data_IF_770203536740
#
_entry.id   IF_770203536740
#
_cell.length_a   1.000
_cell.length_b   1.000
_cell.length_c   1.000
_cell.angle_alpha   90.00
_cell.angle_beta   90.00
_cell.angle_gamma   90.00
#
_symmetry.space_group_name_H-M   'P 1'
#
loop_
_entity.id
_entity.type
_entity.pdbx_description
1 polymer ?
#
# COMPACT_ATOMS: atom_id res chain seq x y z
N UNK A 1 -10.26 3.34 -18.53
CA UNK A 1 -9.94 4.41 -18.13
C UNK A 1 -9.94 4.74 -16.20
N UNK A 2 -9.43 6.11 -15.82
CA UNK A 2 -9.38 5.88 -14.39
C UNK A 2 -10.55 6.34 -14.19
N UNK A 3 -11.05 5.81 -13.08
CA UNK A 3 -12.38 6.15 -12.17
C UNK A 3 -12.36 7.20 -11.45
N UNK A 4 -11.48 7.17 -10.31
CA UNK A 4 -11.21 7.63 -9.28
C UNK A 4 -9.46 7.80 -9.07
N UNK A 5 -9.29 8.86 -8.86
CA UNK A 5 -7.76 8.75 -7.81
C UNK A 5 -8.13 9.73 -6.71
N UNK A 6 -7.65 8.97 -5.40
CA UNK A 6 -7.67 9.61 -3.69
C UNK A 6 -6.12 9.60 -3.52
N UNK A 7 -5.74 10.93 -2.87
CA UNK A 7 -4.18 10.35 -2.80
C UNK A 7 -4.62 10.93 -0.79
N UNK A 8 -3.33 10.62 0.13
CA UNK A 8 -4.00 10.58 1.34
C UNK A 8 -2.24 10.79 2.21
N UNK A 9 -1.94 11.00 2.64
CA UNK A 9 -0.71 10.95 4.09
C UNK A 9 -1.38 10.13 5.22
N UNK A 10 -0.26 8.37 5.37
CA UNK A 10 -0.61 8.14 6.38
C UNK A 10 0.43 8.05 7.11
N UNK A 11 0.28 7.72 8.18
CA UNK A 11 1.10 7.78 9.34
C UNK A 11 1.41 5.86 9.65
N UNK A 12 2.53 5.51 9.71
CA UNK A 12 3.03 4.73 9.79
C UNK A 12 4.36 4.22 10.75
N UNK A 13 3.98 4.86 12.32
CA UNK A 13 4.73 4.53 13.23
C UNK A 13 5.64 2.98 13.04
N UNK A 14 4.78 2.38 13.09
CA UNK A 14 5.50 0.85 12.92
C UNK A 14 6.17 0.61 11.91
N UNK A 15 6.33 1.47 10.84
CA UNK A 15 6.68 1.45 9.27
C UNK A 15 6.12 0.49 8.74
N UNK A 16 4.96 0.37 8.78
CA UNK A 16 3.77 -0.82 8.08
C UNK A 16 3.00 0.11 7.90
N UNK A 17 2.37 -0.26 6.70
CA UNK A 17 1.06 0.28 6.49
C UNK A 17 -0.19 -0.70 5.97
N UNK A 18 -1.12 -0.83 6.42
CA UNK A 18 -2.12 -2.04 6.07
C UNK A 18 -2.97 -1.42 5.22
N UNK A 19 -3.12 -1.98 3.50
CA UNK A 19 -4.30 -1.67 2.73
C UNK A 19 -5.06 -2.72 2.39
N UNK A 20 -6.08 -2.86 2.89
CA UNK A 20 -7.45 -3.91 2.35
C UNK A 20 -8.74 -3.76 3.17
N UNK A 21 -9.33 -4.46 2.81
CA UNK A 21 -11.21 -4.02 3.43
C UNK A 21 -11.10 -4.31 4.70
N UNK A 22 -11.80 -3.03 4.82
CA UNK A 22 -12.03 -2.61 6.65
C UNK A 22 -12.92 -3.17 7.31
N UNK A 23 -13.50 -4.40 6.74
CA UNK A 23 -14.22 -5.77 7.75
C UNK A 23 -13.17 -6.37 8.00
N UNK A 24 -11.94 -6.78 7.07
CA UNK A 24 -10.95 -7.83 7.75
C UNK A 24 -9.61 -7.40 9.22
N UNK A 25 -10.08 -6.06 9.25
CA UNK A 25 -9.19 -5.38 10.48
C UNK A 25 -8.51 -6.54 11.57
N UNK A 26 -9.59 -6.93 11.96
CA UNK A 26 -9.44 -8.01 13.07
C UNK A 26 -8.47 -9.07 12.86
N UNK A 27 -8.92 -9.79 11.97
CA UNK A 27 -7.88 -10.91 11.32
C UNK A 27 -6.50 -10.94 10.94
N UNK A 28 -6.31 -9.60 10.58
CA UNK A 28 -5.09 -9.07 10.78
C UNK A 28 -3.93 -8.83 11.28
N UNK A 29 -4.02 -8.46 12.34
CA UNK A 29 -3.49 -8.46 13.77
C UNK A 29 -2.82 -10.11 14.35
N UNK A 30 -3.33 -10.97 13.61
CA UNK A 30 -2.76 -12.23 14.04
C UNK A 30 -1.80 -12.60 12.84
N UNK A 31 -2.29 -12.13 11.59
CA UNK A 31 -1.26 -12.52 10.14
C UNK A 31 0.28 -11.82 10.11
N UNK A 32 -0.14 -10.08 10.71
CA UNK A 32 0.87 -9.15 11.11
C UNK A 32 1.92 -9.74 12.06
N UNK A 33 1.38 -10.24 13.05
CA UNK A 33 2.98 -10.58 14.25
C UNK A 33 2.55 -11.68 14.23
N UNK A 34 2.46 -12.72 13.00
CA UNK A 34 3.49 -13.51 12.51
C UNK A 34 4.13 -13.51 11.27
N UNK A 35 3.84 -12.21 10.53
CA UNK A 35 4.85 -11.80 9.28
C UNK A 35 5.99 -11.26 9.88
N UNK A 36 5.81 -10.87 11.03
CA UNK A 36 6.70 -9.31 11.08
C UNK A 36 8.39 -10.36 12.39
N UNK A 37 7.42 -11.61 12.16
CA UNK A 37 9.21 -12.38 12.89
C UNK A 37 9.78 -13.06 12.25
N UNK A 38 10.07 -12.60 10.98
CA UNK A 38 10.91 -13.75 9.94
C UNK A 38 12.03 -12.65 9.16
N UNK A 39 11.59 -10.83 9.54
CA UNK A 39 11.96 -10.37 8.01
C UNK A 39 13.14 -9.13 8.05
N UNK A 40 13.74 -8.93 7.87
CA UNK A 40 14.77 -7.81 7.20
C UNK A 40 14.08 -6.90 6.65
N UNK A 41 13.49 -6.02 6.79
CA UNK A 41 12.22 -4.65 6.15
C UNK A 41 12.79 -4.20 4.97
N UNK A 42 14.38 -4.02 4.56
CA UNK A 42 14.98 -3.33 3.86
C UNK A 42 15.21 -4.25 2.38
N UNK A 43 14.47 -5.28 1.94
CA UNK A 43 14.54 -5.38 0.98
C UNK A 43 12.91 -5.57 -0.11
N UNK A 44 12.07 -5.45 0.73
CA UNK A 44 10.88 -5.78 0.32
C UNK A 44 9.98 -4.43 -0.02
N UNK A 45 9.36 -3.78 -0.56
CA UNK A 45 7.88 -2.50 -0.29
C UNK A 45 6.41 -2.98 -0.28
N UNK A 46 6.37 -4.29 -0.99
CA UNK A 46 5.13 -5.49 -0.70
C UNK A 46 4.78 -6.38 -0.16
N UNK A 47 4.17 -7.13 0.59
CA UNK A 47 3.57 -7.90 0.87
C UNK A 47 2.59 -8.81 0.66
N UNK A 48 1.71 -9.64 0.52
CA UNK A 48 0.63 -10.28 0.52
C UNK A 48 0.19 -11.12 1.19
N UNK A 49 0.00 -10.75 2.79
CA UNK A 49 -0.01 -11.59 3.61
C UNK A 49 -1.08 -13.02 3.22
N UNK A 50 -1.99 -13.23 2.31
CA UNK A 50 -3.54 -13.39 2.14
C UNK A 50 -4.75 -12.89 1.95
N UNK A 51 -6.09 -13.16 1.79
CA UNK A 51 -7.32 -12.39 1.81
C UNK A 51 -6.99 -11.32 0.73
N UNK A 52 -7.73 -9.74 0.96
CA UNK A 52 -8.12 -8.81 0.21
C UNK A 52 -7.09 -7.65 0.92
N UNK A 53 -5.88 -7.95 0.81
CA UNK A 53 -4.78 -7.20 1.59
C UNK A 53 -3.50 -6.90 1.06
N UNK A 54 -2.67 -5.73 1.58
CA UNK A 54 -1.62 -5.45 1.30
C UNK A 54 -0.96 -4.74 2.23
N UNK A 55 0.02 -5.27 2.51
CA UNK A 55 1.34 -4.73 3.86
C UNK A 55 1.93 -4.31 2.85
N UNK A 56 2.34 -2.88 3.15
CA UNK A 56 3.66 -1.70 2.63
C UNK A 56 4.52 -1.59 3.69
N UNK A 57 5.42 -1.89 3.25
CA UNK A 57 6.58 -1.57 4.30
C UNK A 57 6.87 -0.18 4.12
N UNK A 58 7.93 0.59 4.81
CA UNK A 58 8.16 1.89 4.80
C UNK A 58 9.28 2.52 5.59
N UNK A 59 10.12 2.99 4.98
CA UNK A 59 11.25 3.78 6.02
C UNK A 59 10.68 4.72 6.98
N UNK A 60 9.48 5.74 5.81
CA UNK A 60 9.39 7.04 6.74
C UNK A 60 8.15 6.84 7.55
N UNK A 61 8.18 7.41 8.80
CA UNK A 61 6.64 7.51 9.51
C UNK A 61 5.69 8.03 9.08
N UNK A 62 5.95 9.02 7.74
CA UNK A 62 4.62 9.81 7.06
C UNK A 62 4.69 9.30 5.75
N UNK A 63 3.90 8.91 4.88
CA UNK A 63 3.86 8.40 4.08
C UNK A 63 3.00 9.21 2.92
N UNK A 64 2.91 8.77 1.67
CA UNK A 64 1.87 9.68 0.71
C UNK A 64 1.70 8.01 -0.49
N UNK A 65 0.08 8.18 0.23
CA UNK A 65 -0.40 6.43 -0.42
C UNK A 65 -1.44 7.40 -1.08
N UNK A 66 -1.28 7.01 -2.57
CA UNK A 66 -2.61 7.24 -3.27
C UNK A 66 -2.94 5.70 -4.12
N UNK A 67 -4.54 5.88 -4.35
CA UNK A 67 -5.28 4.67 -4.41
C UNK A 67 -6.11 5.39 -5.95
N UNK A 68 -6.05 4.14 -6.76
CA UNK A 68 -6.62 4.93 -8.08
C UNK A 68 -7.61 3.14 -8.63
N UNK A 69 -8.78 3.92 -8.39
CA UNK A 69 -9.49 2.74 -9.58
C UNK A 69 -10.03 2.87 -10.92
N UNK A 70 -9.81 1.71 -11.86
CA UNK A 70 -9.70 1.86 -13.48
C UNK A 70 -10.71 0.83 -13.83
N UNK A 71 -11.59 1.16 -14.69
CA UNK A 71 -12.96 -0.05 -15.61
C UNK A 71 -11.74 -0.96 -15.91
N UNK A 72 -10.75 -0.94 -16.43
CA UNK A 72 -10.27 -2.02 -17.32
C UNK A 72 -8.50 -1.66 -16.26
N UNK A 73 -7.54 -2.73 -17.12
CA UNK A 73 -6.22 -2.39 -16.98
C UNK A 73 -5.72 -1.36 -17.24
N UNK A 74 -4.63 -0.56 -16.70
CA UNK A 74 -4.51 0.70 -16.90
C UNK A 74 -3.48 0.64 -17.81
N UNK A 75 -2.89 1.62 -19.04
CA UNK A 75 -1.94 1.94 -20.03
C UNK A 75 -0.42 1.16 -18.88
N UNK A 76 0.12 0.44 -19.86
CA UNK A 76 1.72 0.11 -19.12
C UNK A 76 2.70 1.11 -19.27
N UNK A 77 2.67 2.06 -20.16
CA UNK A 77 3.23 3.27 -20.41
C UNK A 77 3.14 4.61 -20.05
N UNK A 78 2.16 4.83 -19.20
CA UNK A 78 2.50 5.67 -18.14
C UNK A 78 3.29 5.58 -17.22
N UNK A 79 4.06 4.39 -16.93
CA UNK A 79 5.43 4.13 -15.67
C UNK A 79 6.20 4.43 -16.00
N UNK A 80 7.10 4.72 -17.45
CA UNK A 80 8.17 4.86 -17.93
C UNK A 80 9.10 5.99 -17.65
N UNK A 81 8.11 7.00 -17.03
CA UNK A 81 8.42 8.43 -17.13
C UNK A 81 8.28 8.63 -15.66
N UNK A 82 7.65 8.08 -14.37
CA UNK A 82 6.89 8.79 -13.18
C UNK A 82 8.11 7.75 -12.00
N UNK A 83 9.35 7.07 -11.58
CA UNK A 83 10.15 7.14 -10.56
C UNK A 83 9.83 6.23 -9.78
N UNK A 84 8.75 5.14 -10.11
CA UNK A 84 9.05 3.87 -9.41
C UNK A 84 9.77 2.83 -9.49
N UNK A 85 10.62 2.55 -8.74
CA UNK A 85 11.30 1.67 -7.89
C UNK A 85 10.67 0.62 -8.29
N UNK A 86 9.79 0.08 -7.11
CA UNK A 86 9.49 -1.33 -6.78
C UNK A 86 7.77 -1.33 -7.53
N UNK A 87 7.34 -2.83 -7.85
CA UNK A 87 6.50 -2.95 -8.22
C UNK A 87 5.89 -4.33 -8.31
N UNK A 88 4.62 -4.73 -7.24
CA UNK A 88 4.10 -5.72 -7.01
C UNK A 88 2.83 -5.72 -7.53
N UNK A 89 2.05 -7.48 -7.86
CA UNK A 89 0.99 -7.46 -8.36
C UNK A 89 0.46 -8.49 -7.39
N UNK A 90 -0.98 -8.09 -7.58
CA UNK A 90 -1.04 -9.66 -6.74
C UNK A 90 -3.06 -9.24 -6.84
N UNK A 91 -4.41 -9.77 -5.48
CA UNK A 91 -5.52 -9.96 -6.13
C UNK A 91 -6.30 -9.45 -4.78
N UNK A 92 -7.47 -9.33 -5.14
CA UNK A 92 -8.68 -8.66 -4.38
C UNK A 92 -9.77 -9.31 -4.47
N UNK A 93 -9.98 -10.19 -4.02
CA UNK A 93 -11.53 -10.93 -3.77
C UNK A 93 -12.40 -9.53 -3.57
N UNK A 94 -13.87 -9.79 -3.28
CA UNK A 94 -15.33 -8.97 -3.20
C UNK A 94 -14.66 -8.18 -1.73
N UNK A 95 -14.12 -6.72 -1.84
CA UNK A 95 -14.13 -5.82 -0.87
C UNK A 95 -15.24 -5.08 -1.04
N UNK A 96 -15.66 -4.71 0.49
CA UNK A 96 -16.97 -3.62 0.40
C UNK A 96 -16.68 -2.28 1.22
N UNK A 97 -15.76 -1.94 1.96
CA UNK A 97 -15.21 -1.00 2.07
C UNK A 97 -13.34 -1.38 2.22
N UNK A 98 -12.30 -0.03 1.42
CA UNK A 98 -11.27 -0.10 1.57
C UNK A 98 -10.58 1.18 2.32
N UNK A 99 -9.61 0.63 3.05
CA UNK A 99 -9.19 0.89 4.35
C UNK A 99 -7.44 1.22 4.27
N UNK A 100 -6.71 2.28 4.62
CA UNK A 100 -5.40 2.00 4.98
C UNK A 100 -4.62 2.67 6.28
N UNK A 101 -4.30 1.57 6.95
CA UNK A 101 -3.80 2.64 8.10
C UNK A 101 -2.07 1.88 8.85
N UNK A 102 -1.71 2.17 9.81
CA UNK A 102 -0.90 1.91 10.37
C UNK A 102 -0.94 0.25 10.98
N UNK A 103 -0.02 -0.84 11.18
CA UNK A 103 0.10 -1.82 12.45
C UNK A 103 0.43 -1.69 13.78
N UNK A 104 0.32 -0.97 14.11
CA UNK A 104 1.63 -0.57 15.47
C UNK A 104 0.79 -1.34 16.43
N UNK A 105 1.26 -1.55 17.51
CA UNK A 105 1.21 -2.68 18.45
C UNK A 105 -0.13 -2.36 19.47
N UNK A 106 -1.39 -1.52 19.31
CA UNK A 106 -2.58 -1.23 19.59
C UNK A 106 -3.51 -1.70 18.73
N UNK A 107 -3.33 -2.34 17.68
CA UNK A 107 -3.84 -2.62 16.14
C UNK A 107 -4.08 -1.12 15.63
N UNK A 108 -4.93 -1.12 14.25
CA UNK A 108 -4.64 0.13 13.37
C UNK A 108 -5.48 1.38 14.34
N UNK A 109 -4.24 2.15 14.42
CA UNK A 109 -4.73 3.17 15.40
C UNK A 109 -4.50 4.60 14.57
N UNK A 110 -5.51 5.60 14.50
CA UNK A 110 -5.62 6.56 14.68
C UNK A 110 -5.34 7.32 13.27
N UNK A 111 -4.74 7.23 12.09
CA UNK A 111 -5.06 7.12 10.97
C UNK A 111 -5.20 6.93 10.05
N UNK A 112 -6.48 6.62 10.08
CA UNK A 112 -7.27 5.31 8.81
C UNK A 112 -7.42 6.19 8.00
N UNK A 113 -7.34 5.99 6.73
CA UNK A 113 -7.81 6.70 5.46
C UNK A 113 -9.11 5.71 4.78
N UNK A 114 -10.07 6.40 4.71
CA UNK A 114 -11.10 5.38 3.92
C UNK A 114 -11.12 6.24 2.68
N UNK A 115 -11.37 5.21 1.84
CA UNK A 115 -11.40 4.90 0.04
C UNK A 115 -12.47 5.27 -0.13
N UNK A 116 -12.53 5.44 -1.78
CA UNK A 116 -14.15 4.97 -2.48
C UNK A 116 -13.37 3.59 -2.73
N UNK A 117 -14.51 3.25 -2.91
CA UNK A 117 -14.20 1.50 -3.16
C UNK A 117 -15.12 1.48 -4.40
N UNK A 118 -14.34 0.86 -5.86
CA UNK A 118 -15.54 0.61 -6.82
C UNK A 118 -16.63 -0.68 -6.54
N UNK A 119 -17.88 -0.60 -7.32
CA UNK A 119 -18.58 -2.03 -7.34
C UNK A 119 -18.16 -3.16 -6.79
N UNK A 120 -18.78 -3.80 -6.17
CA UNK A 120 -18.35 -5.33 -5.16
C UNK A 120 -17.78 -6.22 -5.94
N UNK A 121 -16.69 -6.92 -6.58
CA UNK A 121 -15.96 -7.34 -7.37
C UNK A 121 -14.38 -8.13 -6.88
N UNK A 122 -14.20 -8.94 -7.81
CA UNK A 122 -12.54 -9.38 -7.56
C UNK A 122 -11.79 -8.35 -8.39
N UNK A 123 -10.86 -7.93 -7.87
CA UNK A 123 -10.18 -6.65 -8.84
C UNK A 123 -8.45 -7.43 -8.80
N UNK A 124 -8.10 -7.37 -10.12
CA UNK A 124 -6.41 -7.25 -9.76
C UNK A 124 -5.98 -5.99 -9.49
N UNK A 125 -4.63 -6.31 -8.61
CA UNK A 125 -4.03 -5.25 -8.21
C UNK A 125 -2.80 -4.94 -8.41
N UNK A 126 -2.24 -3.79 -8.49
CA UNK A 126 -1.11 -3.00 -8.11
C UNK A 126 -0.47 -2.00 -7.63
N UNK A 127 0.47 -2.76 -7.00
CA UNK A 127 1.30 -1.61 -6.11
C UNK A 127 2.45 -1.34 -6.79
N UNK A 128 2.53 -0.16 -6.15
CA UNK A 128 4.07 0.06 -6.81
C UNK A 128 5.05 1.43 -5.58
N UNK A 129 5.63 1.43 -5.79
CA UNK A 129 6.60 2.23 -4.59
C UNK A 129 7.74 3.16 -5.38
N UNK A 130 7.83 4.34 -5.13
CA UNK A 130 9.12 5.22 -5.32
C UNK A 130 9.30 6.08 -3.90
N UNK A 131 10.59 6.95 -4.24
CA UNK A 131 11.57 7.46 -3.10
C UNK A 131 12.32 6.54 -1.94
N UNK A 132 11.93 5.03 -2.45
CA UNK A 132 12.61 3.58 -1.79
C UNK A 132 14.22 3.67 -2.70
N UNK A 133 15.16 4.87 -2.09
CA UNK A 133 16.50 4.28 -2.95
C UNK A 133 16.99 3.36 -2.99
N UNK A 134 17.34 2.16 -3.36
CA UNK A 134 18.11 0.92 -3.56
C UNK A 134 19.63 1.47 -2.32
N UNK A 135 19.83 0.17 -1.69
CA UNK A 135 20.85 0.51 -0.73
C UNK A 135 22.01 1.33 -0.92
N UNK A 136 22.36 1.46 -2.33
CA UNK A 136 23.41 2.52 -2.47
C UNK A 136 23.34 4.28 -2.42
N UNK A 137 21.97 4.35 -1.79
CA UNK A 137 22.18 5.82 -2.11
C UNK A 137 21.43 6.23 -0.45
N UNK A 138 22.49 5.83 0.92
CA UNK A 138 22.50 5.90 2.15
C UNK A 138 22.28 7.64 2.55
N UNK A 139 22.35 8.43 1.49
CA UNK A 139 22.64 9.63 1.99
C UNK A 139 21.22 10.53 1.63
N UNK A 140 20.41 10.24 1.89
CA UNK A 140 19.02 10.82 1.44
C UNK A 140 17.93 10.78 2.98
N UNK A 141 18.80 11.32 4.23
CA UNK A 141 18.59 11.57 5.50
C UNK A 141 17.62 12.66 5.29
N UNK A 142 17.33 13.53 4.24
CA UNK A 142 16.81 14.57 4.26
C UNK A 142 16.01 14.98 3.30
N UNK A 143 15.21 14.03 2.85
CA UNK A 143 13.41 14.43 2.64
C UNK A 143 12.26 14.29 3.43
N UNK A 144 11.97 15.12 3.79
CA UNK A 144 10.78 15.73 4.61
C UNK A 144 9.67 14.55 4.59
N UNK A 145 8.59 15.21 5.12
CA UNK A 145 7.66 14.03 5.43
C UNK A 145 6.92 13.85 3.94
N UNK A 146 6.79 12.75 3.29
CA UNK A 146 6.68 12.28 2.18
C UNK A 146 7.33 12.26 1.23
N UNK A 147 8.76 12.34 1.42
CA UNK A 147 9.77 11.54 0.48
C UNK A 147 9.42 10.29 -0.18
N UNK A 148 8.85 9.22 0.55
CA UNK A 148 8.39 7.95 0.21
C UNK A 148 6.77 7.97 -0.16
N UNK A 149 6.77 7.34 -1.17
CA UNK A 149 5.02 7.18 -2.49
C UNK A 149 4.93 5.94 -2.49
N UNK A 150 3.84 5.97 -2.59
CA UNK A 150 2.84 4.49 -2.81
C UNK A 150 2.08 4.72 -3.82
N UNK A 151 1.73 4.32 -4.85
CA UNK A 151 0.59 4.25 -5.57
C UNK A 151 -0.27 2.60 -5.46
N UNK A 152 -1.45 2.23 -4.92
CA UNK A 152 -2.37 1.01 -5.50
C UNK A 152 -3.27 1.34 -6.79
N UNK A 153 -3.14 0.80 -7.48
CA UNK A 153 -4.01 0.60 -8.71
C UNK A 153 -5.22 -0.98 -8.41
N UNK A 154 -6.12 -0.50 -8.75
CA UNK A 154 -6.93 -1.63 -8.82
C UNK A 154 -7.88 -1.93 -10.15
N UNK A 155 -8.29 -2.64 -10.63
CA UNK A 155 -9.08 -2.96 -11.75
C UNK A 155 -10.17 -3.82 -11.98
N UNK A 156 -11.27 -4.18 -12.16
CA UNK A 156 -12.10 -5.43 -12.20
C UNK A 156 -11.00 -6.80 -13.08
N UNK A 157 -10.98 -8.25 -12.79
CA UNK A 157 -10.75 -9.69 -13.38
C UNK A 157 -11.28 -9.50 -14.36
#
# INVERSE_FOLDING_TARGET
MRVFRVEAVVCAESHEVLVGDAAQQGDTELLAAESAREREPEAEAFRWPGGDQILIFTRGELVTLAIEGWDAAPPSDAERESGWGWESCGRWGVMDELFAGDMGPGGPAFTSAGFPMMPPGPYVVRARAAGRSAPDFADLDEEGPGAERYLVQYWPE
#
